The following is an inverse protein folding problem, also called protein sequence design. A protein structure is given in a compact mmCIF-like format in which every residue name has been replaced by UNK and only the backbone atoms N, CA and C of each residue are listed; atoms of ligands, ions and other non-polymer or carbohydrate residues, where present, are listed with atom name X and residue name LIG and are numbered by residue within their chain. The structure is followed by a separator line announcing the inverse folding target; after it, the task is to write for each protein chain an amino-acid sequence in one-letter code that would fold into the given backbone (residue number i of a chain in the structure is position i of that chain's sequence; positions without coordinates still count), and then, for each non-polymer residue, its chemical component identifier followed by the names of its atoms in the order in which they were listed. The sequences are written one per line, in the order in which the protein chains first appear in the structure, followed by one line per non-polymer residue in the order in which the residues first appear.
data_IF_913177057322
#
_entry.id   IF_913177057322
#
_cell.length_a   1.000
_cell.length_b   1.000
_cell.length_c   1.000
_cell.angle_alpha   90.00
_cell.angle_beta   90.00
_cell.angle_gamma   90.00
#
_symmetry.space_group_name_H-M   'P 1'
#
loop_
_entity.id
_entity.type
_entity.pdbx_description
1 polymer ?
#
# COMPACT_ATOMS: atom_id res chain seq x y z
N UNK A 1 2.90 -20.97 6.80
CA UNK A 1 2.37 -19.98 7.12
C UNK A 1 1.15 -20.11 7.30
N UNK A 2 0.63 -19.70 8.32
CA UNK A 2 -0.55 -20.06 8.94
C UNK A 2 -1.00 -18.92 8.85
N UNK A 3 -2.74 -18.40 8.18
CA UNK A 3 -3.24 -17.31 8.59
C UNK A 3 -4.12 -17.61 9.05
N UNK A 4 -4.93 -16.56 9.42
CA UNK A 4 -6.56 -16.19 10.01
C UNK A 4 -7.59 -17.49 8.81
N UNK A 5 -8.32 -17.73 9.92
CA UNK A 5 -9.41 -18.14 9.28
C UNK A 5 -10.83 -17.43 9.40
N UNK A 6 -11.05 -16.41 7.90
CA UNK A 6 -11.72 -15.56 7.65
C UNK A 6 -13.31 -15.87 6.93
N UNK A 7 -12.98 -17.26 6.62
CA UNK A 7 -14.35 -18.18 6.10
C UNK A 7 -15.86 -17.08 6.07
N UNK A 8 -16.47 -17.42 7.14
CA UNK A 8 -17.50 -16.87 7.60
C UNK A 8 -17.42 -15.56 7.01
N UNK A 9 -16.47 -14.92 7.26
CA UNK A 9 -16.30 -12.93 7.07
C UNK A 9 -16.64 -13.36 5.69
N UNK A 10 -16.19 -13.48 4.89
CA UNK A 10 -16.00 -13.51 3.32
C UNK A 10 -17.37 -13.70 2.39
N UNK A 11 -17.34 -15.04 3.19
CA UNK A 11 -19.03 -15.30 2.53
C UNK A 11 -20.17 -14.35 2.85
N UNK A 12 -19.73 -13.44 3.71
CA UNK A 12 -21.07 -11.85 3.38
C UNK A 12 -20.53 -10.65 2.47
N UNK A 13 -19.38 -11.27 1.84
CA UNK A 13 -19.11 -10.74 0.35
C UNK A 13 -20.01 -10.68 -0.63
N UNK A 14 -20.21 -10.07 -1.52
CA UNK A 14 -21.53 -10.35 -2.71
C UNK A 14 -20.76 -10.53 -3.88
N UNK A 15 -19.32 -10.14 -3.92
CA UNK A 15 -18.38 -10.13 -5.25
C UNK A 15 -17.67 -11.75 -5.19
N UNK A 16 -18.27 -11.89 -3.99
CA UNK A 16 -17.71 -13.60 -4.16
C UNK A 16 -18.54 -14.69 -3.93
N UNK A 17 -18.54 -15.82 -5.25
CA UNK A 17 -19.53 -16.49 -5.34
C UNK A 17 -19.49 -17.77 -4.54
N UNK A 18 -20.81 -17.67 -3.35
CA UNK A 18 -20.80 -19.09 -2.70
C UNK A 18 -20.33 -20.34 -3.67
N UNK A 19 -20.94 -20.23 -4.60
CA UNK A 19 -21.30 -21.58 -5.70
C UNK A 19 -20.46 -21.49 -7.18
N UNK A 20 -19.77 -22.04 -7.73
CA UNK A 20 -19.04 -21.99 -9.33
C UNK A 20 -19.94 -22.79 -9.89
N UNK A 21 -20.31 -22.52 -11.38
CA UNK A 21 -21.31 -24.19 -11.17
C UNK A 21 -20.55 -24.30 -13.13
N UNK A 22 -19.11 -23.74 -13.52
CA UNK A 22 -18.94 -23.76 -14.55
C UNK A 22 -18.05 -25.08 -14.47
N UNK A 23 -18.32 -25.69 -15.99
CA UNK A 23 -17.35 -26.89 -16.29
C UNK A 23 -15.70 -27.10 -16.11
N UNK A 24 -15.58 -25.53 -16.53
CA UNK A 24 -13.88 -25.54 -16.48
C UNK A 24 -13.30 -24.70 -15.88
N UNK A 25 -14.27 -24.94 -14.04
CA UNK A 25 -13.57 -24.53 -12.97
C UNK A 25 -12.48 -25.74 -12.47
N UNK A 26 -11.05 -25.31 -12.33
CA UNK A 26 -10.20 -25.96 -11.52
C UNK A 26 -10.82 -27.20 -10.83
N UNK A 27 -10.72 -28.24 -10.68
CA UNK A 27 -11.11 -28.98 -8.88
C UNK A 27 -10.28 -28.23 -8.03
N UNK A 28 -9.00 -27.49 -7.93
CA UNK A 28 -8.52 -27.05 -6.89
C UNK A 28 -7.53 -25.87 -7.09
N UNK A 29 -8.32 -24.63 -6.33
CA UNK A 29 -7.15 -22.84 -6.97
C UNK A 29 -7.73 -22.28 -5.79
N UNK A 30 -6.54 -21.66 -5.54
CA UNK A 30 -5.83 -20.31 -4.49
C UNK A 30 -6.52 -19.25 -5.57
N UNK A 31 -8.14 -18.69 -5.30
CA UNK A 31 -7.68 -17.05 -6.13
C UNK A 31 -7.36 -15.83 -5.12
N UNK A 32 -6.64 -14.97 -5.54
CA UNK A 32 -6.24 -13.98 -5.12
C UNK A 32 -7.12 -12.75 -5.48
N UNK A 33 -6.98 -12.40 -4.59
CA UNK A 33 -7.91 -11.16 -5.00
C UNK A 33 -7.66 -9.38 -3.45
N UNK A 34 -7.90 -8.45 -3.69
CA UNK A 34 -8.56 -7.29 -2.74
C UNK A 34 -9.79 -7.27 -2.01
N UNK A 35 -9.92 -7.39 -0.64
CA UNK A 35 -10.94 -6.59 -0.35
C UNK A 35 -11.03 -5.79 -0.21
N UNK A 36 -11.62 -4.54 -0.03
CA UNK A 36 -12.23 -3.08 -0.19
C UNK A 36 -13.49 -2.27 -0.42
N UNK A 37 -13.39 -1.00 0.16
CA UNK A 37 -14.51 -0.54 0.41
C UNK A 37 -14.18 0.74 -0.55
N UNK A 38 -14.99 0.95 -1.60
CA UNK A 38 -15.92 2.19 -2.74
C UNK A 38 -15.94 3.51 -1.92
N UNK A 39 -14.97 4.16 -2.98
CA UNK A 39 -15.21 6.11 -1.91
C UNK A 39 -16.90 6.86 -1.63
N UNK A 40 -17.47 5.91 -2.56
CA UNK A 40 -19.30 6.46 -2.49
C UNK A 40 -19.64 5.60 -1.26
N UNK A 41 -19.04 4.13 -0.96
CA UNK A 41 -19.68 3.28 -0.02
C UNK A 41 -19.03 4.15 1.80
N UNK A 42 -17.83 4.32 1.53
CA UNK A 42 -17.02 4.61 2.60
C UNK A 42 -17.20 5.88 2.96
N UNK A 43 -18.29 6.74 2.33
CA UNK A 43 -18.72 8.03 2.69
C UNK A 43 -19.62 8.05 3.47
N UNK A 44 -20.38 6.58 3.76
CA UNK A 44 -21.68 6.53 4.27
C UNK A 44 -21.30 6.12 5.74
N UNK A 45 -19.71 5.96 6.11
CA UNK A 45 -19.38 5.12 7.18
C UNK A 45 -18.10 5.92 7.68
N UNK A 46 -17.60 6.73 7.03
CA UNK A 46 -16.57 7.70 7.37
C UNK A 46 -16.32 7.92 8.65
N UNK A 47 -17.40 8.33 9.56
CA UNK A 47 -17.49 8.65 10.67
C UNK A 47 -16.99 7.90 11.94
N UNK A 48 -16.91 6.28 11.45
CA UNK A 48 -15.96 5.05 12.19
C UNK A 48 -15.03 4.95 11.73
N UNK A 49 -14.68 5.23 10.73
CA UNK A 49 -13.45 4.52 10.43
C UNK A 49 -11.79 5.88 10.12
N UNK A 50 -10.79 5.70 9.85
CA UNK A 50 -10.04 6.70 9.52
C UNK A 50 -9.28 7.02 8.09
N UNK A 51 -9.61 5.29 7.42
CA UNK A 51 -10.12 5.39 6.04
C UNK A 51 -10.46 4.29 5.07
N UNK A 52 -10.68 4.17 3.98
CA UNK A 52 -10.95 3.19 3.55
C UNK A 52 -10.37 1.83 3.87
N UNK A 53 -8.95 2.01 3.45
CA UNK A 53 -8.06 0.38 3.97
C UNK A 53 -8.59 -0.67 5.36
N UNK A 54 -8.24 0.58 6.22
CA UNK A 54 -8.55 0.64 7.53
C UNK A 54 -9.74 -0.17 7.83
N UNK A 55 -10.52 0.43 7.25
CA UNK A 55 -12.01 -0.30 7.48
C UNK A 55 -12.56 -1.65 7.01
N UNK A 56 -11.47 -1.70 5.76
CA UNK A 56 -11.78 -3.31 5.37
C UNK A 56 -11.20 -4.12 5.92
N UNK A 57 -10.06 -3.92 6.54
CA UNK A 57 -8.88 -5.02 7.10
C UNK A 57 -9.72 -5.31 8.12
N UNK A 58 -10.18 -4.06 8.85
CA UNK A 58 -10.70 -4.14 10.40
C UNK A 58 -12.10 -4.78 9.80
N UNK A 59 -12.58 -4.73 9.44
CA UNK A 59 -14.29 -5.21 9.30
C UNK A 59 -14.14 -6.70 9.11
N UNK A 60 -13.05 -7.14 7.82
CA UNK A 60 -13.06 -8.23 7.66
C UNK A 60 -12.28 -9.33 8.59
N UNK A 61 -11.73 -9.16 9.31
CA UNK A 61 -10.99 -9.85 10.52
C UNK A 61 -12.12 -9.88 11.77
N UNK A 62 -13.20 -9.13 12.02
CA UNK A 62 -14.43 -9.07 13.37
C UNK A 62 -14.60 -10.83 13.48
N UNK A 63 -14.65 -11.50 14.32
CA UNK A 63 -14.63 -12.39 14.92
C UNK A 63 -16.30 -12.74 15.14
N UNK A 64 -17.68 -12.18 15.21
CA UNK A 64 -18.80 -12.01 14.41
C UNK A 64 -19.16 -11.47 13.15
N UNK A 65 -19.31 -12.62 11.73
CA UNK A 65 -19.66 -12.28 11.22
C UNK A 65 -20.61 -11.24 10.32
N UNK A 66 -21.45 -11.04 11.22
CA UNK A 66 -22.86 -10.19 11.73
C UNK A 66 -22.05 -9.32 11.57
N UNK A 67 -21.51 -8.92 11.93
CA UNK A 67 -20.69 -7.03 12.34
C UNK A 67 -20.13 -6.86 10.72
N UNK A 68 -19.23 -7.84 9.91
CA UNK A 68 -18.60 -7.59 8.68
C UNK A 68 -19.75 -7.49 7.96
N UNK A 69 -20.84 -8.31 7.66
CA UNK A 69 -22.00 -7.82 6.98
C UNK A 69 -22.50 -6.84 6.87
N UNK A 70 -22.47 -5.85 7.67
CA UNK A 70 -23.13 -4.12 7.98
C UNK A 70 -21.94 -3.40 6.95
N UNK A 71 -21.14 -3.86 6.93
CA UNK A 71 -20.10 -2.88 6.14
C UNK A 71 -19.65 -3.41 4.67
N UNK A 72 -19.95 -2.57 3.55
CA UNK A 72 -19.88 -2.41 2.42
C UNK A 72 -18.62 -3.02 1.91
N UNK A 73 -18.04 -4.15 1.89
CA UNK A 73 -17.10 -4.82 1.51
C UNK A 73 -17.33 -5.74 0.23
N UNK A 74 -16.29 -4.86 -0.94
CA UNK A 74 -16.11 -5.42 -2.59
C UNK A 74 -14.84 -6.25 -2.39
N UNK A 75 -14.48 -6.99 -3.42
CA UNK A 75 -13.71 -8.04 -3.70
C UNK A 75 -13.54 -7.61 -5.35
N UNK A 76 -12.08 -7.89 -5.73
CA UNK A 76 -11.84 -7.66 -6.90
C UNK A 76 -10.67 -8.46 -7.00
N UNK A 77 -10.96 -9.99 -7.73
CA UNK A 77 -10.13 -10.89 -7.69
C UNK A 77 -8.69 -10.10 -9.21
N UNK A 78 -7.81 -10.29 -9.24
CA UNK A 78 -6.33 -10.37 -10.22
C UNK A 78 -5.75 -11.63 -10.36
N UNK A 79 -5.70 -12.65 -9.46
CA UNK A 79 -4.88 -13.09 -9.85
C UNK A 79 -4.94 -15.71 -9.17
N UNK A 80 -4.10 -15.91 -9.48
CA UNK A 80 -4.33 -17.13 -8.71
C UNK A 80 -2.88 -17.28 -7.72
N UNK A 81 -2.84 -18.37 -6.69
CA UNK A 81 -1.46 -18.87 -5.94
C UNK A 81 -1.17 -20.29 -6.68
N UNK A 82 -2.17 -21.01 -5.83
CA UNK A 82 -1.86 -22.76 -6.50
C UNK A 82 -3.04 -23.14 -7.16
N UNK A 83 -2.68 -24.15 -7.92
CA UNK A 83 -3.95 -24.57 -9.57
C UNK A 83 -3.55 -25.87 -9.61
N UNK A 84 -4.49 -26.27 -9.76
CA UNK A 84 -4.66 -28.06 -9.99
C UNK A 84 -5.59 -28.09 -11.52
N UNK A 85 -5.10 -28.51 -12.06
CA UNK A 85 -5.81 -28.68 -13.43
C UNK A 85 -6.63 -27.71 -14.50
N UNK A 86 -5.74 -26.58 -14.27
CA UNK A 86 -6.17 -25.39 -14.61
C UNK A 86 -5.81 -25.03 -16.31
N UNK A 87 -6.70 -24.95 -17.17
CA UNK A 87 -6.45 -25.07 -18.75
C UNK A 87 -6.43 -23.56 -18.96
N UNK A 88 -5.20 -22.76 -18.93
CA UNK A 88 -5.35 -21.61 -18.86
C UNK A 88 -3.88 -21.24 -18.69
N UNK A 89 -3.63 -20.28 -20.41
CA UNK A 89 -2.65 -20.24 -21.22
C UNK A 89 -1.69 -18.87 -20.88
N UNK A 90 -2.92 -18.07 -20.15
CA UNK A 90 -2.31 -16.20 -19.99
C UNK A 90 -3.18 -15.51 -19.41
N UNK A 91 -2.43 -14.53 -18.61
CA UNK A 91 -3.36 -13.55 -17.64
C UNK A 91 -4.52 -13.40 -18.08
N UNK A 92 -4.29 -12.84 -19.20
CA UNK A 92 -5.79 -12.40 -20.05
C UNK A 92 -6.88 -13.49 -19.89
N UNK A 93 -6.49 -14.76 -20.22
CA UNK A 93 -7.36 -15.53 -20.20
C UNK A 93 -7.77 -15.84 -18.86
N UNK A 94 -7.05 -16.44 -17.73
CA UNK A 94 -7.71 -16.41 -16.57
C UNK A 94 -8.42 -15.74 -15.86
N UNK A 95 -8.26 -13.40 -16.16
CA UNK A 95 -9.12 -12.75 -15.90
C UNK A 95 -10.15 -12.78 -16.52
N UNK A 96 -10.57 -13.38 -17.93
CA UNK A 96 -11.83 -13.80 -18.13
C UNK A 96 -12.21 -14.91 -17.69
N UNK A 97 -11.74 -15.91 -17.59
CA UNK A 97 -12.42 -17.05 -16.71
C UNK A 97 -13.16 -16.77 -15.02
N UNK A 98 -12.19 -15.80 -14.79
CA UNK A 98 -12.64 -15.28 -13.32
C UNK A 98 -14.02 -14.55 -13.05
N UNK A 99 -14.08 -13.72 -14.75
CA UNK A 99 -15.77 -13.76 -15.35
C UNK A 99 -16.37 -14.69 -15.78
N UNK A 100 -16.15 -15.14 -15.82
CA UNK A 100 -17.32 -17.03 -16.12
C UNK A 100 -17.96 -17.57 -14.93
N UNK A 101 -16.86 -17.39 -13.79
CA UNK A 101 -16.90 -17.79 -12.91
C UNK A 101 -17.24 -16.90 -11.60
N UNK A 102 -18.01 -16.00 -11.85
CA UNK A 102 -18.73 -15.16 -11.22
C UNK A 102 -17.91 -14.21 -10.07
N UNK A 103 -16.39 -14.30 -10.10
CA UNK A 103 -15.70 -12.52 -9.71
C UNK A 103 -15.93 -11.89 -10.30
N UNK A 104 -16.18 -10.29 -9.39
CA UNK A 104 -15.58 -9.01 -10.10
C UNK A 104 -13.89 -9.39 -10.26
N UNK A 105 -13.67 -8.51 -11.18
CA UNK A 105 -12.01 -8.15 -11.68
C UNK A 105 -12.19 -6.83 -11.76
N UNK A 106 -10.76 -6.12 -12.02
CA UNK A 106 -10.72 -4.98 -12.49
C UNK A 106 -11.24 -4.40 -13.63
N UNK A 107 -11.55 -3.08 -13.91
CA UNK A 107 -12.13 -2.89 -15.22
C UNK A 107 -11.36 -2.23 -16.01
N UNK A 108 -10.46 -1.53 -15.50
CA UNK A 108 -9.20 -1.07 -16.53
C UNK A 108 -7.86 -2.02 -16.64
N UNK A 109 -8.02 -3.45 -16.81
CA UNK A 109 -7.40 -4.02 -16.76
C UNK A 109 -7.50 -4.42 -18.53
N UNK A 110 -6.29 -4.20 -19.13
CA UNK A 110 -5.64 -4.39 -20.52
C UNK A 110 -4.48 -5.07 -21.00
N UNK A 111 -4.72 -5.53 -21.87
CA UNK A 111 -3.20 -6.28 -23.29
C UNK A 111 -2.75 -4.83 -23.23
N UNK A 112 -1.81 -4.85 -23.06
CA UNK A 112 -1.22 -3.44 -24.18
C UNK A 112 0.29 -3.96 -24.40
N UNK A 113 0.72 -3.72 -25.99
CA UNK A 113 1.96 -4.10 -26.70
C UNK A 113 2.78 -2.96 -26.69
N UNK A 114 4.40 -3.37 -26.30
CA UNK A 114 5.09 -1.99 -26.78
C UNK A 114 5.50 -1.35 -24.98
N UNK A 115 6.46 -0.03 -24.51
CA UNK A 115 6.27 0.36 -24.06
C UNK A 115 6.13 1.72 -23.79
N UNK A 116 6.06 2.43 -25.03
CA UNK A 116 5.42 3.94 -25.37
C UNK A 116 3.81 3.68 -24.81
N UNK A 117 3.22 2.55 -25.17
CA UNK A 117 1.68 2.41 -24.70
C UNK A 117 1.76 2.11 -23.29
N UNK A 118 2.45 1.59 -22.64
CA UNK A 118 2.38 0.98 -21.59
C UNK A 118 2.77 2.96 -20.91
N UNK A 119 3.59 3.32 -20.95
CA UNK A 119 3.43 4.66 -20.21
C UNK A 119 2.48 5.34 -20.74
N UNK A 120 1.38 5.55 -21.68
CA UNK A 120 0.61 6.26 -22.57
C UNK A 120 -0.85 6.06 -21.46
N UNK A 121 -0.79 4.30 -21.34
CA UNK A 121 -1.89 4.14 -20.28
C UNK A 121 -1.15 4.33 -19.20
N UNK A 122 -0.66 5.00 -18.39
CA UNK A 122 0.06 4.80 -17.45
C UNK A 122 -0.49 6.66 -16.86
N UNK A 123 -0.17 7.34 -17.52
CA UNK A 123 -0.54 8.73 -17.50
C UNK A 123 -1.88 8.99 -17.60
N UNK A 124 -2.68 8.07 -18.52
CA UNK A 124 -3.98 8.63 -18.59
C UNK A 124 -4.89 7.49 -17.41
N UNK A 125 -4.44 6.62 -16.44
CA UNK A 125 -5.09 6.56 -15.66
C UNK A 125 -4.58 6.96 -14.37
N UNK A 126 -3.31 7.88 -14.43
CA UNK A 126 -3.17 8.65 -13.51
C UNK A 126 -3.97 9.84 -13.00
N UNK A 127 -4.20 10.41 -14.40
CA UNK A 127 -4.98 11.78 -14.38
C UNK A 127 -6.02 11.25 -14.14
N UNK A 128 -7.20 10.32 -14.41
CA UNK A 128 -8.33 9.46 -14.06
C UNK A 128 -8.35 9.00 -12.46
N UNK A 129 -7.08 9.12 -11.96
CA UNK A 129 -7.21 8.44 -10.45
C UNK A 129 -8.20 8.97 -9.60
N UNK A 130 -8.67 10.31 -10.06
CA UNK A 130 -9.66 11.27 -8.70
C UNK A 130 -10.94 10.53 -9.02
N UNK A 131 -11.45 10.51 -10.03
CA UNK A 131 -12.94 9.70 -10.66
C UNK A 131 -12.95 7.60 -10.02
N UNK A 132 -12.13 7.27 -9.78
CA UNK A 132 -11.93 6.20 -10.07
C UNK A 132 -12.53 5.81 -8.51
N UNK A 133 -13.50 4.98 -8.21
CA UNK A 133 -14.35 5.05 -7.02
C UNK A 133 -13.56 4.08 -5.65
N UNK A 134 -12.76 3.51 -6.33
CA UNK A 134 -11.25 2.83 -4.94
C UNK A 134 -9.69 3.39 -5.50
N UNK A 135 -9.08 3.60 -4.28
CA UNK A 135 -8.36 4.23 -4.22
C UNK A 135 -6.98 3.37 -4.85
N UNK A 136 -6.18 3.78 -6.17
CA UNK A 136 -5.02 3.27 -6.43
C UNK A 136 -3.67 4.24 -6.71
N UNK A 137 -2.54 3.41 -6.52
CA UNK A 137 -1.32 4.14 -5.99
C UNK A 137 -0.29 4.17 -7.48
N UNK A 138 -1.09 2.89 -8.84
CA UNK A 138 0.21 2.77 -9.88
C UNK A 138 -0.34 1.88 -10.38
N UNK A 139 0.14 0.85 -11.41
CA UNK A 139 -0.25 0.20 -11.94
C UNK A 139 0.68 -1.00 -12.01
N UNK A 140 0.22 -2.50 -12.17
CA UNK A 140 1.04 -4.01 -11.97
C UNK A 140 0.98 -4.28 -13.38
N UNK A 141 2.41 -3.92 -14.26
CA UNK A 141 2.57 -4.62 -15.18
C UNK A 141 2.52 -6.16 -15.10
N UNK A 142 1.81 -6.76 -15.97
CA UNK A 142 2.71 -8.39 -15.99
C UNK A 142 2.87 -8.95 -17.25
N UNK A 143 3.68 -9.78 -17.40
CA UNK A 143 4.08 -10.95 -18.76
C UNK A 143 2.93 -11.80 -19.08
N UNK A 144 2.47 -11.69 -20.01
CA UNK A 144 0.17 -12.07 -20.14
C UNK A 144 0.86 -13.48 -20.42
N UNK A 145 1.65 -13.82 -20.53
CA UNK A 145 2.22 -15.87 -20.97
C UNK A 145 2.73 -16.42 -20.20
N UNK A 146 1.49 -17.29 -19.34
CA UNK A 146 1.97 -18.21 -18.07
C UNK A 146 3.51 -18.96 -18.55
N UNK A 147 3.61 -19.33 -19.83
CA UNK A 147 4.81 -20.21 -19.72
C UNK A 147 6.72 -19.53 -19.41
N UNK A 148 6.30 -18.08 -20.03
CA UNK A 148 6.95 -17.35 -19.91
C UNK A 148 7.33 -16.63 -18.52
N UNK A 149 6.04 -16.73 -17.81
CA UNK A 149 6.03 -15.98 -16.53
C UNK A 149 6.61 -17.15 -15.46
N UNK A 150 6.93 -18.28 -15.79
CA UNK A 150 7.45 -19.41 -15.48
C UNK A 150 9.08 -20.05 -15.92
N UNK A 151 9.30 -19.37 -16.72
CA UNK A 151 10.47 -19.17 -17.71
C UNK A 151 11.39 -18.12 -16.94
N UNK A 152 10.89 -16.95 -16.46
CA UNK A 152 11.16 -16.34 -15.62
C UNK A 152 11.67 -15.93 -14.35
N UNK A 153 10.64 -17.06 -13.16
CA UNK A 153 10.37 -16.94 -12.40
C UNK A 153 10.37 -16.00 -11.22
N UNK A 154 11.03 -16.21 -10.14
CA UNK A 154 11.19 -15.47 -8.79
C UNK A 154 12.51 -14.84 -8.82
N UNK A 155 12.35 -13.84 -7.75
CA UNK A 155 13.39 -13.42 -7.18
C UNK A 155 13.88 -12.93 -5.71
N UNK A 156 13.69 -13.85 -5.06
CA UNK A 156 13.36 -13.70 -3.78
C UNK A 156 11.79 -13.77 -3.23
N UNK A 157 11.25 -13.01 -2.83
CA UNK A 157 9.82 -12.99 -2.61
C UNK A 157 9.06 -12.58 -3.89
N UNK A 158 9.71 -11.83 -5.10
CA UNK A 158 9.41 -11.01 -5.63
C UNK A 158 9.18 -12.02 -7.05
N UNK A 159 7.81 -11.75 -7.79
CA UNK A 159 7.87 -12.33 -9.03
C UNK A 159 8.74 -11.53 -10.38
N UNK A 160 9.38 -11.88 -10.99
CA UNK A 160 10.37 -11.34 -12.28
C UNK A 160 9.74 -10.83 -13.49
N UNK A 161 8.21 -11.18 -13.75
CA UNK A 161 7.56 -11.24 -14.62
C UNK A 161 6.34 -10.32 -13.90
N UNK A 162 6.86 -9.65 -13.28
CA UNK A 162 5.76 -8.37 -13.04
C UNK A 162 6.30 -7.69 -12.38
N UNK A 163 6.06 -5.92 -12.78
CA UNK A 163 6.50 -5.05 -12.01
C UNK A 163 5.65 -3.86 -11.85
N UNK A 164 5.75 -3.26 -10.30
CA UNK A 164 4.81 -2.07 -10.13
C UNK A 164 5.22 -0.54 -10.82
N UNK A 165 4.90 0.21 -11.17
CA UNK A 165 4.83 1.36 -11.72
C UNK A 165 4.09 2.31 -11.22
N UNK A 166 4.29 2.88 -10.00
CA UNK A 166 3.66 3.75 -9.14
C UNK A 166 3.20 5.29 -9.87
N UNK A 167 2.19 5.68 -9.22
CA UNK A 167 1.86 7.24 -9.96
C UNK A 167 2.70 8.09 -8.85
N UNK A 168 2.45 9.11 -9.61
CA UNK A 168 3.59 10.59 -9.00
C UNK A 168 2.79 10.29 -7.40
N UNK A 169 3.32 10.80 -6.32
CA UNK A 169 3.53 10.89 -4.56
C UNK A 169 2.95 12.39 -4.91
N UNK A 170 1.82 12.10 -3.73
CA UNK A 170 1.02 13.25 -3.19
C UNK A 170 2.40 14.22 -2.65
N UNK A 171 2.22 15.30 -2.70
CA UNK A 171 3.30 16.14 -1.41
C UNK A 171 2.50 17.64 -1.10
N UNK A 172 2.70 17.96 0.27
CA UNK A 172 2.34 19.07 0.51
C UNK A 172 3.61 19.44 1.69
N UNK A 173 3.45 20.99 2.00
CA UNK A 173 4.30 21.98 2.77
C UNK A 173 3.72 21.62 3.65
N UNK A 174 4.69 21.60 5.21
CA UNK A 174 4.37 21.75 6.97
C UNK A 174 4.81 22.27 7.38
N UNK A 175 5.57 22.91 8.17
CA UNK A 175 6.30 22.77 9.54
C UNK A 175 6.11 21.93 10.13
N UNK A 176 7.49 21.74 10.83
CA UNK A 176 8.22 20.22 12.14
C UNK A 176 8.13 21.43 13.29
N UNK A 177 6.74 20.43 14.23
CA UNK A 177 6.48 21.15 15.52
C UNK A 177 7.45 20.68 16.58
N UNK A 178 7.70 18.80 16.66
CA UNK A 178 8.45 18.40 17.10
C UNK A 178 9.14 17.09 16.23
N UNK A 179 10.18 16.56 17.41
CA UNK A 179 10.79 15.45 16.78
C UNK A 179 10.78 14.55 17.60
N UNK A 180 9.99 13.10 17.65
CA UNK A 180 9.93 12.28 18.50
C UNK A 180 10.95 10.95 18.23
N UNK A 181 11.64 10.37 18.87
CA UNK A 181 12.18 8.88 18.87
C UNK A 181 11.35 8.09 19.33
N UNK A 182 10.54 7.63 18.33
CA UNK A 182 9.44 6.04 18.61
C UNK A 182 10.88 4.79 18.76
N UNK A 183 10.11 3.76 19.19
CA UNK A 183 11.08 2.37 19.66
C UNK A 183 10.29 1.42 19.20
N UNK A 184 10.53 0.69 18.18
CA UNK A 184 10.17 -0.28 17.38
C UNK A 184 10.40 -1.53 18.33
N UNK A 185 9.66 -2.53 18.25
CA UNK A 185 9.93 -3.79 19.04
C UNK A 185 10.84 -4.21 18.94
N UNK A 186 11.73 -4.43 18.06
CA UNK A 186 13.34 -4.85 17.50
C UNK A 186 14.37 -4.13 18.89
N UNK A 187 14.02 -2.96 18.93
CA UNK A 187 14.81 -1.94 19.52
C UNK A 187 15.11 -0.53 19.02
N UNK A 188 15.14 -0.91 17.44
CA UNK A 188 15.11 0.25 16.43
C UNK A 188 14.46 1.82 16.93
N UNK A 189 15.48 2.49 16.83
CA UNK A 189 15.04 3.70 17.23
C UNK A 189 14.75 4.73 16.01
N UNK A 190 13.51 4.96 15.79
CA UNK A 190 13.18 5.89 14.62
C UNK A 190 12.76 6.88 14.56
N UNK A 191 13.22 8.19 14.60
CA UNK A 191 12.49 8.96 14.33
C UNK A 191 11.74 9.82 13.81
N UNK A 192 10.56 10.38 14.25
CA UNK A 192 9.04 10.83 13.65
C UNK A 192 8.97 12.38 14.14
N UNK A 193 8.92 13.14 12.50
CA UNK A 193 8.49 14.49 12.89
C UNK A 193 6.62 14.64 13.27
N UNK A 194 6.74 15.08 13.95
CA UNK A 194 5.17 16.09 14.29
C UNK A 194 5.06 17.11 13.57
N UNK A 195 4.28 16.98 12.78
CA UNK A 195 4.43 18.44 11.50
C UNK A 195 2.91 19.10 11.83
N UNK A 196 2.51 20.37 11.28
CA UNK A 196 1.05 21.26 11.69
C UNK A 196 0.32 19.93 10.57
N UNK A 197 -0.84 20.23 11.34
CA UNK A 197 -1.69 19.03 10.29
C UNK A 197 -1.63 19.55 8.87
N UNK A 198 -1.52 18.68 7.78
CA UNK A 198 -1.88 19.51 6.55
C UNK A 198 -2.38 17.86 5.60
N UNK A 199 -3.50 18.37 4.54
CA UNK A 199 -3.85 17.58 3.68
C UNK A 199 -3.02 17.16 2.93
N UNK A 200 -2.36 15.55 2.33
CA UNK A 200 -1.99 15.20 1.36
C UNK A 200 -2.70 14.05 0.85
N UNK A 201 -3.10 14.54 -0.17
CA UNK A 201 -3.58 13.43 -1.13
C UNK A 201 -5.38 12.91 -0.70
N UNK A 202 -5.99 13.14 -0.04
CA UNK A 202 -6.95 13.48 0.84
C UNK A 202 -7.08 13.24 2.51
N UNK A 203 -6.34 12.40 2.76
CA UNK A 203 -5.61 12.30 4.39
C UNK A 203 -4.71 13.43 5.24
N UNK A 204 -5.25 13.53 5.91
CA UNK A 204 -4.63 14.64 7.03
C UNK A 204 -3.56 14.11 7.77
N UNK A 205 -2.56 14.24 7.50
CA UNK A 205 -0.78 13.75 7.91
C UNK A 205 -0.40 14.59 9.21
N UNK A 206 -0.18 14.22 10.46
CA UNK A 206 0.27 15.21 11.44
C UNK A 206 1.83 14.55 11.70
N UNK A 207 1.98 13.15 11.36
CA UNK A 207 3.33 12.91 11.66
C UNK A 207 4.09 12.25 9.73
N UNK A 208 5.37 12.89 9.85
CA UNK A 208 6.30 11.87 8.84
C UNK A 208 7.28 11.23 9.10
N UNK A 209 7.66 10.38 8.62
CA UNK A 209 9.05 9.33 9.08
C UNK A 209 10.42 10.23 8.98
N UNK A 210 11.44 10.45 9.68
CA UNK A 210 12.77 10.84 9.13
C UNK A 210 13.97 9.74 9.03
N UNK A 211 13.25 8.92 8.58
CA UNK A 211 13.41 7.06 8.82
C UNK A 211 14.71 7.20 9.88
N UNK A 212 16.02 7.64 9.67
CA UNK A 212 16.87 7.34 10.63
C UNK A 212 17.88 8.96 11.05
N UNK A 213 19.30 8.36 11.70
CA UNK A 213 20.09 10.08 11.95
C UNK A 213 20.67 10.47 11.12
N UNK A 214 20.93 9.63 10.17
CA UNK A 214 21.97 10.10 8.68
C UNK A 214 20.98 10.65 8.36
N UNK A 215 19.77 10.37 7.63
CA UNK A 215 18.75 11.64 6.78
C UNK A 215 18.37 12.71 7.80
N UNK A 216 18.56 13.16 9.00
CA UNK A 216 18.30 13.98 9.82
C UNK A 216 19.33 14.77 9.62
N UNK A 217 20.60 13.81 9.63
CA UNK A 217 22.05 14.97 9.47
C UNK A 217 22.33 15.60 8.14
N UNK A 218 22.07 14.65 7.41
CA UNK A 218 22.12 14.61 5.64
C UNK A 218 20.90 15.62 5.11
N UNK A 219 19.98 16.03 5.57
CA UNK A 219 19.17 16.82 5.14
C UNK A 219 18.99 18.14 6.09
N UNK A 220 19.47 18.29 7.06
CA UNK A 220 19.86 19.04 8.33
C UNK A 220 18.30 19.37 8.60
N UNK A 221 17.54 18.49 9.14
CA UNK A 221 16.24 18.42 9.32
C UNK A 221 16.33 19.51 10.93
N UNK A 222 15.55 20.43 11.24
CA UNK A 222 15.07 21.08 12.58
C UNK A 222 13.76 21.26 12.81
N UNK A 223 13.99 21.48 14.12
CA UNK A 223 12.53 21.29 14.65
C UNK A 223 12.31 23.39 14.40
N UNK A 224 10.97 23.31 13.79
CA UNK A 224 10.43 24.82 13.27
C UNK A 224 11.19 24.60 11.92
N UNK A 225 11.05 24.26 10.90
CA UNK A 225 11.50 23.99 9.48
C UNK A 225 10.38 23.68 8.61
N UNK A 226 10.68 24.70 7.92
CA UNK A 226 9.27 24.33 6.76
C UNK A 226 9.48 23.21 6.07
N UNK A 227 8.86 22.18 5.30
CA UNK A 227 9.23 21.15 4.94
C UNK A 227 8.16 20.82 3.94
N UNK A 228 8.79 20.26 2.76
CA UNK A 228 7.99 19.26 1.74
C UNK A 228 7.70 17.33 2.36
N UNK A 229 6.45 17.63 2.66
CA UNK A 229 6.23 16.14 3.10
C UNK A 229 5.70 15.33 1.94
N UNK A 230 5.83 14.26 1.73
CA UNK A 230 5.22 13.01 0.56
C UNK A 230 4.73 11.85 1.23
N UNK A 231 3.91 11.26 0.63
CA UNK A 231 2.74 10.42 0.50
C UNK A 231 2.90 9.63 -0.67
N UNK A 232 2.87 8.03 -0.70
CA UNK A 232 3.32 7.79 -1.79
C UNK A 232 1.97 6.69 -1.70
N UNK A 233 1.01 7.04 -2.29
CA UNK A 233 -0.24 5.67 -1.91
C UNK A 233 -0.55 5.62 -0.04
N UNK A 234 -0.68 4.01 0.39
CA UNK A 234 -0.61 4.31 1.35
C UNK A 234 0.24 4.18 2.81
N UNK A 235 1.54 4.50 1.67
CA UNK A 235 2.76 4.48 2.43
C UNK A 235 3.05 5.42 3.96
N UNK A 236 3.92 5.03 4.66
CA UNK A 236 4.12 6.41 5.56
C UNK A 236 4.54 7.32 5.47
N UNK A 237 3.87 8.60 5.68
CA UNK A 237 4.40 10.18 5.04
C UNK A 237 5.84 9.98 5.95
N UNK A 238 7.12 10.99 4.48
CA UNK A 238 8.35 11.22 4.89
C UNK A 238 8.32 12.58 4.63
N UNK A 239 9.65 13.25 5.17
CA UNK A 239 10.17 14.14 4.77
C UNK A 239 11.37 14.38 3.46
N UNK A 240 10.94 15.08 2.81
CA UNK A 240 11.32 14.75 1.14
C UNK A 240 12.44 15.99 0.83
N UNK A 241 12.48 17.39 1.34
CA UNK A 241 13.39 18.51 1.79
C UNK A 241 12.75 19.00 2.37
N UNK A 242 13.73 20.34 3.36
CA UNK A 242 13.67 21.58 4.08
C UNK A 242 13.52 22.38 3.11
N UNK A 243 12.89 23.66 3.50
CA UNK A 243 13.03 24.68 2.74
C UNK A 243 13.85 25.60 4.02
N UNK A 244 15.25 25.83 3.01
CA UNK A 244 16.09 26.65 3.85
C UNK A 244 16.04 28.11 4.07
N UNK A 245 15.53 28.59 2.88
CA UNK A 245 14.98 30.37 3.00
C UNK A 245 13.80 30.53 4.04
N UNK A 246 13.04 29.59 4.33
CA UNK A 246 12.14 29.63 5.26
C UNK A 246 12.57 29.26 6.87
N UNK A 247 13.88 28.51 6.77
CA UNK A 247 14.67 28.73 8.16
C UNK A 247 14.57 30.26 9.04
N UNK A 248 13.83 29.56 10.42
CA UNK A 248 14.24 30.97 11.91
C UNK A 248 16.26 30.70 11.93
N UNK A 249 16.62 31.75 12.12
CA UNK A 249 17.95 32.02 12.20
C UNK A 249 18.76 31.21 13.39
N UNK A 250 17.68 31.36 14.49
CA UNK A 250 17.88 30.49 15.56
C UNK A 250 17.78 29.11 16.05
N UNK A 251 17.46 28.06 15.08
CA UNK A 251 16.71 26.52 14.86
C UNK A 251 18.06 25.63 15.48
N UNK A 252 18.09 25.35 16.33
CA UNK A 252 19.06 24.35 16.62
C UNK A 252 19.26 23.06 16.26
N UNK A 253 20.93 22.35 15.87
CA UNK A 253 20.33 20.79 15.12
C UNK A 253 19.56 20.27 16.10
N UNK A 254 19.11 19.07 15.99
CA UNK A 254 18.31 17.76 16.75
C UNK A 254 19.86 17.22 16.76
N UNK A 255 19.55 16.69 18.12
CA UNK A 255 20.17 15.66 18.38
C UNK A 255 19.48 14.40 18.96
N UNK A 256 20.58 13.12 18.46
CA UNK A 256 19.80 12.13 18.55
C UNK A 256 19.85 11.65 19.93
N UNK A 257 19.36 10.83 20.88
CA UNK A 257 19.24 10.14 22.24
C UNK A 257 20.65 9.48 22.40
N UNK A 258 21.18 9.50 22.86
CA UNK A 258 22.11 8.64 23.38
C UNK A 258 22.11 7.45 24.35
N UNK A 259 20.69 7.46 24.84
CA UNK A 259 19.96 6.33 25.61
C UNK A 259 18.88 6.24 25.29
N UNK A 260 18.32 5.19 24.98
CA UNK A 260 16.80 4.55 24.57
C UNK A 260 15.77 5.58 25.90
N UNK A 261 15.18 6.21 25.04
CA UNK A 261 13.98 7.05 25.60
C UNK A 261 12.54 5.62 26.43
N UNK A 262 12.57 4.97 25.85
CA UNK A 262 12.35 3.52 26.88
C UNK A 262 12.62 2.96 27.91
N UNK A 263 13.63 2.30 28.10
CA UNK A 263 14.51 1.60 29.01
C UNK A 263 15.52 2.29 29.33
N UNK A 264 16.18 3.63 29.07
CA UNK A 264 17.25 4.02 29.33
C UNK A 264 18.83 3.29 28.73
N UNK A 265 18.61 1.90 28.72
CA UNK A 265 19.80 1.32 27.67
C UNK A 265 20.29 2.49 26.59
N UNK A 266 21.59 2.52 26.53
CA UNK A 266 22.95 3.23 25.84
C UNK A 266 22.33 2.79 24.50
N UNK A 267 22.54 3.91 23.49
CA UNK A 267 21.96 3.62 22.16
C UNK A 267 23.21 2.81 21.31
N UNK A 268 22.96 2.01 20.38
CA UNK A 268 24.24 1.87 19.61
C UNK A 268 23.56 2.09 18.18
N UNK A 269 24.80 2.75 17.22
CA UNK A 269 24.61 2.91 15.45
C UNK A 269 24.81 1.33 15.04
N UNK A 270 24.11 0.47 14.79
CA UNK A 270 24.77 -0.72 13.88
C UNK A 270 24.62 -0.04 12.19
N UNK A 271 25.88 -0.55 11.71
CA UNK A 271 25.91 -0.96 10.35
C UNK A 271 25.83 -1.48 9.56
N UNK A 272 25.03 -1.73 8.83
CA UNK A 272 24.53 -2.71 7.80
C UNK A 272 25.84 -2.91 6.77
N UNK A 273 27.08 -3.84 6.89
CA UNK A 273 27.93 -3.69 5.65
C UNK A 273 27.64 -4.23 3.99
N UNK A 274 26.41 -4.76 4.18
CA UNK A 274 25.96 -5.57 2.60
C UNK A 274 25.09 -4.81 2.64
N UNK A 275 24.28 -3.49 3.05
CA UNK A 275 23.19 -2.36 2.62
C UNK A 275 24.01 -0.85 2.23
N UNK A 276 25.22 -0.80 3.00
CA UNK A 276 26.10 0.60 3.12
C UNK A 276 25.29 1.58 3.84
N UNK A 277 24.65 0.95 4.70
CA UNK A 277 23.33 2.10 5.64
C UNK A 277 23.26 1.85 7.02
#
# INVERSE_FOLDING_TARGET
IEGEDITENLKTIKDIPNKITSKDFPNEIDIRGEVFISKSDFKKIAEKFANPRNAASGSLRQKDSCITSKIPLKFIAYTYGYSKDMNTNSQSEFLKNLKIWGFKINPFNKVIKGVKNLILNHKSLEEKRKEIEFDIDGIVYKVNNFSLQKRLGFAANAPRWAIAHKFSANKSISEIVNIEIQVGRTGALTPVAKIKPVNIGGVMVSNATLHNEDEINRKDIRVGDTVTVERAGDVIPHVVSVDFQKRKKNSKKFNFPKNCPSCGSKTLKDFNETTKK
#
